data_IF_397910794559
#
_entry.id   IF_397910794559
#
_cell.length_a   1.000
_cell.length_b   1.000
_cell.length_c   1.000
_cell.angle_alpha   90.00
_cell.angle_beta   90.00
_cell.angle_gamma   90.00
#
_symmetry.space_group_name_H-M   'P 1'
#
loop_
_entity.id
_entity.type
_entity.pdbx_description
1 polymer ?
#
# COMPACT_ATOMS: atom_id res chain seq x y z
N UNK A 1 42.28 -8.34 4.15
CA UNK A 1 41.46 -8.51 5.29
C UNK A 1 40.60 -9.96 5.04
N UNK A 2 40.78 -10.60 5.49
CA UNK A 2 39.66 -11.66 5.52
C UNK A 2 38.02 -11.60 5.32
N UNK A 3 37.84 -12.22 3.89
CA UNK A 3 36.53 -12.05 3.99
C UNK A 3 35.46 -12.44 4.68
N UNK A 4 36.04 -13.92 5.29
CA UNK A 4 35.04 -14.69 6.28
C UNK A 4 35.06 -13.94 7.68
N UNK A 5 35.83 -13.19 8.11
CA UNK A 5 36.15 -12.40 9.61
C UNK A 5 35.10 -10.74 9.18
N UNK A 6 34.65 -10.24 7.98
CA UNK A 6 33.79 -9.73 7.87
C UNK A 6 32.53 -10.44 7.71
N UNK A 7 32.04 -11.41 6.88
CA UNK A 7 30.74 -12.26 6.97
C UNK A 7 30.62 -12.81 8.65
N UNK A 8 31.10 -13.35 9.45
CA UNK A 8 30.93 -13.89 10.57
C UNK A 8 30.88 -12.22 12.02
N UNK A 9 31.35 -10.88 11.28
CA UNK A 9 31.04 -10.00 11.77
C UNK A 9 29.54 -9.29 11.33
N UNK A 10 28.91 -9.39 10.21
CA UNK A 10 27.89 -9.26 9.38
C UNK A 10 26.74 -9.88 10.16
N UNK A 11 27.13 -11.36 10.35
CA UNK A 11 26.24 -12.74 10.62
C UNK A 11 25.94 -12.70 12.51
N UNK A 12 27.51 -11.86 12.98
CA UNK A 12 27.33 -11.61 14.63
C UNK A 12 26.38 -10.42 14.63
N UNK A 13 26.38 -9.60 13.95
CA UNK A 13 26.02 -8.03 14.29
C UNK A 13 24.09 -8.60 13.20
N UNK A 14 23.65 -9.36 12.54
CA UNK A 14 22.44 -9.61 12.29
C UNK A 14 21.79 -10.73 13.70
N UNK A 15 22.33 -11.10 14.20
CA UNK A 15 21.69 -11.42 15.41
C UNK A 15 21.34 -10.53 16.64
N UNK A 16 22.16 -8.89 16.42
CA UNK A 16 21.83 -7.83 17.19
C UNK A 16 20.23 -7.21 16.79
N UNK A 17 19.48 -7.27 16.84
CA UNK A 17 18.06 -6.24 16.74
C UNK A 17 18.33 -5.10 16.24
N UNK A 18 19.16 -4.13 17.06
CA UNK A 18 19.37 -2.94 16.18
C UNK A 18 19.85 -2.38 14.69
N UNK A 19 20.82 -3.43 14.32
CA UNK A 19 21.35 -3.43 12.58
C UNK A 19 19.89 -4.10 11.80
N UNK A 20 18.71 -4.47 11.68
CA UNK A 20 18.27 -4.81 11.40
C UNK A 20 16.93 -3.89 11.60
N UNK A 21 16.82 -3.08 12.33
CA UNK A 21 15.87 -1.73 12.48
C UNK A 21 16.16 -0.59 11.62
N UNK A 22 17.54 -0.45 11.89
CA UNK A 22 18.21 0.50 11.03
C UNK A 22 18.19 0.23 9.71
N UNK A 23 18.55 -1.07 9.17
CA UNK A 23 18.35 -1.23 7.50
C UNK A 23 17.08 -0.84 7.45
N UNK A 24 15.80 -1.75 8.20
CA UNK A 24 14.45 -1.31 7.96
C UNK A 24 14.07 -0.11 7.66
N UNK A 25 14.54 1.15 8.66
CA UNK A 25 13.91 2.40 8.68
C UNK A 25 14.69 3.16 7.50
N UNK A 26 15.88 2.56 7.13
CA UNK A 26 16.52 2.94 5.79
C UNK A 26 15.84 3.05 4.17
N UNK A 27 15.51 1.16 4.52
CA UNK A 27 14.68 1.29 3.80
C UNK A 27 13.28 1.97 3.06
N UNK A 28 12.79 1.74 4.41
CA UNK A 28 11.26 2.50 4.57
C UNK A 28 11.46 4.16 4.03
N UNK A 29 12.48 4.69 3.97
CA UNK A 29 12.96 5.73 3.39
C UNK A 29 12.93 6.02 2.05
N UNK A 30 13.85 4.97 1.60
CA UNK A 30 14.17 4.75 0.38
C UNK A 30 12.47 4.58 -0.44
N UNK A 31 12.10 3.45 0.18
CA UNK A 31 11.01 3.54 -0.39
C UNK A 31 9.76 4.71 -0.36
N UNK A 32 9.58 5.68 1.04
CA UNK A 32 9.39 7.03 0.52
C UNK A 32 9.20 7.89 -0.32
N UNK A 33 10.65 7.97 -0.50
CA UNK A 33 11.37 8.79 -1.71
C UNK A 33 10.85 8.04 -3.10
N UNK A 34 10.66 6.87 -3.11
CA UNK A 34 10.72 5.90 -4.56
C UNK A 34 8.73 6.51 -5.07
N UNK A 35 8.49 6.36 -3.56
CA UNK A 35 6.62 6.56 -3.68
C UNK A 35 6.54 8.24 -4.74
N UNK A 36 7.45 8.77 -4.23
CA UNK A 36 7.11 10.70 -4.76
C UNK A 36 7.85 10.32 -5.85
N UNK A 37 9.06 9.52 -6.56
CA UNK A 37 9.31 9.60 -7.88
C UNK A 37 8.23 8.70 -8.99
N UNK A 38 7.65 8.12 -7.81
CA UNK A 38 6.27 7.33 -8.66
C UNK A 38 5.12 8.08 -9.17
N UNK A 39 4.92 9.01 -7.80
CA UNK A 39 3.88 9.87 -7.91
C UNK A 39 4.19 11.14 -9.03
N UNK A 40 5.25 11.59 -9.29
CA UNK A 40 5.70 12.64 -10.25
C UNK A 40 5.17 11.83 -11.34
N UNK A 41 5.67 10.96 -11.97
CA UNK A 41 5.38 9.92 -13.18
C UNK A 41 4.43 9.81 -13.53
N UNK A 42 3.69 8.88 -12.64
CA UNK A 42 1.95 9.32 -12.75
C UNK A 42 1.21 10.17 -12.90
N UNK A 43 1.31 11.43 -11.96
CA UNK A 43 0.67 12.85 -12.48
C UNK A 43 1.01 13.14 -13.84
N UNK A 44 2.65 13.37 -14.14
CA UNK A 44 2.57 13.85 -15.72
C UNK A 44 2.26 13.22 -16.49
N UNK A 45 1.93 11.64 -16.13
CA UNK A 45 0.88 11.06 -17.31
C UNK A 45 -0.11 11.13 -17.23
N UNK A 46 -0.84 11.50 -15.97
CA UNK A 46 -2.33 12.39 -16.00
C UNK A 46 -2.70 13.23 -16.90
N UNK A 47 -2.02 14.86 -16.56
CA UNK A 47 -2.03 15.32 -17.25
C UNK A 47 -2.03 15.98 -18.55
N UNK A 48 -1.05 15.10 -19.34
CA UNK A 48 -0.60 14.73 -20.53
C UNK A 48 -2.04 14.40 -21.43
N UNK A 49 -2.96 13.12 -20.59
CA UNK A 49 -3.65 12.49 -20.91
C UNK A 49 -5.35 13.36 -20.90
N UNK A 50 -5.41 14.01 -19.98
CA UNK A 50 -6.08 15.34 -19.57
C UNK A 50 -5.93 16.15 -20.97
N UNK A 51 -5.28 16.43 -21.10
CA UNK A 51 -4.45 17.50 -22.62
C UNK A 51 -5.15 17.18 -23.90
N UNK A 52 -5.13 15.77 -24.22
CA UNK A 52 -6.05 14.92 -25.03
C UNK A 52 -7.65 14.46 -25.29
N UNK A 53 -7.85 14.88 -23.90
CA UNK A 53 -9.37 14.24 -24.20
C UNK A 53 -10.39 15.28 -24.42
N UNK A 54 -10.88 14.90 -25.52
CA UNK A 54 -12.17 15.60 -26.68
C UNK A 54 -13.83 16.08 -25.67
N UNK A 55 -14.16 15.34 -24.80
CA UNK A 55 -14.87 15.28 -23.90
C UNK A 55 -14.54 16.16 -22.63
N UNK A 56 -15.48 17.39 -22.51
CA UNK A 56 -15.20 18.02 -20.99
C UNK A 56 -16.04 16.95 -20.22
N UNK A 57 -16.58 15.98 -20.20
CA UNK A 57 -17.31 15.25 -19.22
C UNK A 57 -16.14 14.61 -18.83
N UNK A 58 -15.35 13.60 -19.72
CA UNK A 58 -14.16 12.48 -19.16
C UNK A 58 -12.80 13.59 -18.36
N UNK A 59 -12.80 14.81 -18.57
CA UNK A 59 -11.73 15.82 -18.41
C UNK A 59 -11.87 15.99 -17.26
N UNK A 60 -13.08 16.37 -16.97
CA UNK A 60 -13.59 16.89 -15.04
C UNK A 60 -13.16 15.62 -14.63
N UNK A 61 -13.78 14.50 -14.83
CA UNK A 61 -13.78 13.04 -14.43
C UNK A 61 -12.18 12.73 -13.87
N UNK A 62 -10.99 12.87 -15.11
CA UNK A 62 -9.92 12.68 -14.86
C UNK A 62 -9.18 13.99 -13.66
N UNK A 63 -9.41 14.91 -13.79
CA UNK A 63 -9.31 15.91 -13.19
C UNK A 63 -9.64 15.63 -11.56
N UNK A 64 -10.63 15.46 -11.38
CA UNK A 64 -11.11 14.81 -9.90
C UNK A 64 -10.29 13.75 -9.27
N UNK A 65 -10.74 12.63 -10.22
CA UNK A 65 -9.81 11.72 -9.77
C UNK A 65 -8.29 11.92 -9.66
N UNK A 66 -7.57 12.63 -10.43
CA UNK A 66 -5.89 13.03 -9.91
C UNK A 66 -6.37 13.94 -9.02
N UNK A 67 -7.24 14.64 -7.95
CA UNK A 67 -7.28 15.19 -6.96
C UNK A 67 -7.37 14.02 -6.03
N UNK A 68 -8.16 12.91 -6.06
CA UNK A 68 -8.70 12.12 -5.09
C UNK A 68 -7.03 11.33 -5.05
N UNK A 69 -6.71 10.80 -6.11
CA UNK A 69 -5.30 9.81 -6.14
C UNK A 69 -4.43 10.90 -5.42
N UNK A 70 -4.06 12.16 -5.76
CA UNK A 70 -3.51 12.57 -5.09
C UNK A 70 -3.50 12.61 -3.50
N UNK A 71 -4.28 12.86 -2.98
CA UNK A 71 -4.58 12.64 -1.70
C UNK A 71 -4.06 11.35 -0.88
N UNK A 72 -4.66 10.13 -1.46
CA UNK A 72 -4.54 8.91 -1.57
C UNK A 72 -2.72 8.71 -1.33
N UNK A 73 -2.41 9.45 -2.48
CA UNK A 73 -0.65 9.10 -2.44
C UNK A 73 -0.11 9.71 -1.38
N UNK A 74 -1.06 10.93 -0.57
CA UNK A 74 0.02 11.93 0.70
C UNK A 74 -0.42 10.75 1.52
N UNK A 75 -1.52 10.24 1.76
CA UNK A 75 -1.81 9.27 3.26
C UNK A 75 -0.98 7.85 2.81
N UNK A 76 -0.64 7.72 1.85
CA UNK A 76 0.26 6.52 1.56
C UNK A 76 1.90 6.86 2.00
N UNK A 77 2.18 8.15 1.42
CA UNK A 77 3.37 9.19 1.93
C UNK A 77 3.72 8.53 3.62
N UNK A 78 2.85 9.44 4.07
CA UNK A 78 2.45 9.42 5.58
C UNK A 78 2.49 8.48 6.24
N UNK A 79 1.94 7.32 5.94
CA UNK A 79 1.76 6.12 6.35
C UNK A 79 3.26 5.41 6.56
N UNK A 80 4.10 5.34 5.21
CA UNK A 80 4.97 4.69 5.21
C UNK A 80 6.51 5.32 6.22
N UNK A 81 6.18 7.32 6.49
CA UNK A 81 7.17 7.76 7.16
C UNK A 81 6.70 7.81 8.38
N UNK A 82 5.76 7.81 9.16
CA UNK A 82 5.14 7.20 10.15
C UNK A 82 5.57 5.94 10.89
N UNK A 83 5.35 4.57 9.95
CA UNK A 83 5.87 4.00 10.45
C UNK A 83 7.26 3.60 10.16
N UNK A 84 8.28 4.25 9.48
CA UNK A 84 9.61 4.27 9.72
C UNK A 84 9.97 5.20 11.18
N UNK A 85 9.51 6.00 11.95
CA UNK A 85 9.63 6.75 12.85
C UNK A 85 9.58 5.68 13.74
N UNK A 86 8.35 5.18 14.11
CA UNK A 86 7.55 4.08 15.30
C UNK A 86 8.99 2.94 15.26
N UNK A 87 9.12 2.03 14.09
CA UNK A 87 9.97 1.23 13.80
C UNK A 87 11.47 2.01 14.51
N UNK A 88 12.03 2.71 14.14
CA UNK A 88 13.14 3.78 14.89
C UNK A 88 12.84 3.71 16.17
N UNK A 89 11.83 3.70 16.78
CA UNK A 89 11.69 3.56 18.39
C UNK A 89 11.67 2.62 19.57
N UNK A 90 11.43 1.66 17.87
CA UNK A 90 11.45 0.11 18.66
C UNK A 90 12.51 -0.64 20.25
N UNK A 91 12.32 -0.44 21.25
CA UNK A 91 14.06 -0.93 22.11
C UNK A 91 14.28 -2.51 21.73
N UNK A 92 15.76 -2.40 22.30
CA UNK A 92 16.21 -3.36 22.07
C UNK A 92 15.18 -4.70 22.61
N UNK A 93 14.33 -5.85 22.35
CA UNK A 93 14.08 -6.96 22.37
C UNK A 93 14.86 -8.27 22.29
N UNK A 94 14.62 -9.23 23.19
CA UNK A 94 15.28 -10.60 22.95
C UNK A 94 14.98 -11.34 21.51
N UNK A 95 13.48 -11.04 20.85
CA UNK A 95 13.26 -11.14 19.50
C UNK A 95 12.92 -9.88 18.65
N UNK A 96 13.86 -9.72 18.25
CA UNK A 96 13.49 -8.16 17.38
C UNK A 96 13.14 -8.29 16.14
N UNK A 97 13.43 -9.84 15.49
CA UNK A 97 12.07 -9.69 14.07
C UNK A 97 10.82 -10.02 14.33
N UNK A 98 10.46 -10.27 15.52
CA UNK A 98 9.30 -10.60 15.32
C UNK A 98 8.26 -9.36 15.40
N UNK A 99 8.37 -8.13 16.12
CA UNK A 99 8.34 -7.29 16.52
C UNK A 99 8.48 -6.10 14.96
N UNK A 100 9.48 -6.38 14.25
CA UNK A 100 9.49 -5.68 12.69
C UNK A 100 8.59 -6.66 12.02
N UNK A 101 8.75 -7.59 11.88
CA UNK A 101 7.90 -8.67 11.03
C UNK A 101 6.38 -7.91 11.15
N UNK A 102 5.76 -7.92 12.42
CA UNK A 102 4.37 -7.11 12.56
C UNK A 102 3.80 -5.95 12.47
N UNK A 103 5.06 -5.21 12.55
CA UNK A 103 5.37 -3.90 11.92
C UNK A 103 4.97 -3.34 10.57
N UNK A 104 5.48 -4.24 9.60
CA UNK A 104 6.16 -3.99 8.27
C UNK A 104 4.49 -4.90 7.94
N UNK A 105 4.14 -6.36 8.55
CA UNK A 105 2.90 -6.51 7.95
C UNK A 105 1.32 -5.35 8.30
N UNK A 106 1.37 -4.95 9.04
CA UNK A 106 0.77 -3.45 9.46
C UNK A 106 0.96 -2.92 8.03
N UNK A 107 2.33 -2.27 7.81
CA UNK A 107 2.46 -1.18 6.47
C UNK A 107 2.13 -1.70 5.57
N UNK A 108 1.93 -2.61 5.26
CA UNK A 108 1.50 -3.40 4.01
C UNK A 108 0.15 -3.63 3.85
N UNK A 109 -0.58 -3.57 4.79
CA UNK A 109 -1.99 -4.07 4.95
C UNK A 109 -2.58 -2.42 4.73
N UNK A 110 -2.00 -1.49 5.45
CA UNK A 110 -2.43 0.12 5.23
C UNK A 110 -2.11 0.25 3.74
N UNK A 111 -1.03 0.22 3.35
CA UNK A 111 -0.59 0.74 1.85
C UNK A 111 -1.88 -0.51 0.60
N UNK A 112 -2.16 -1.09 1.10
CA UNK A 112 -2.43 -2.04 -0.17
C UNK A 112 -3.89 -1.63 0.42
N UNK A 113 -4.61 -1.60 1.48
CA UNK A 113 -5.95 -0.97 1.56
C UNK A 113 -5.74 0.59 1.10
N UNK A 114 -4.99 1.07 1.42
CA UNK A 114 -5.00 2.42 0.55
C UNK A 114 -5.08 2.47 -0.36
N UNK A 115 -4.24 1.72 -1.37
CA UNK A 115 -4.07 1.46 -3.19
C UNK A 115 -5.51 1.43 -3.37
N UNK A 116 -6.51 0.03 -2.87
CA UNK A 116 -7.67 -0.42 -3.45
C UNK A 116 -9.09 0.60 -3.15
N UNK A 117 -9.05 1.32 -1.76
CA UNK A 117 -9.66 2.39 -1.79
C UNK A 117 -9.76 3.46 -2.33
N UNK A 118 -8.61 3.94 -2.72
CA UNK A 118 -8.33 5.47 -3.64
C UNK A 118 -8.32 4.69 -5.15
N UNK A 119 -8.31 3.59 -5.54
CA UNK A 119 -8.67 3.19 -6.92
C UNK A 119 -10.00 2.74 -6.76
N UNK A 120 -10.92 2.15 -6.23
CA UNK A 120 -12.14 2.23 -6.28
C UNK A 120 -12.59 3.42 -6.45
N UNK A 121 -12.24 4.30 -5.48
CA UNK A 121 -12.94 6.24 -5.62
C UNK A 121 -12.59 6.73 -6.97
N UNK A 122 -11.29 6.75 -6.97
CA UNK A 122 -10.84 7.17 -8.60
C UNK A 122 -11.59 6.48 -9.54
N UNK A 123 -11.76 5.35 -9.89
CA UNK A 123 -12.53 4.46 -10.35
C UNK A 123 -14.06 4.84 -10.56
N UNK A 124 -14.41 4.80 -9.15
CA UNK A 124 -16.32 5.16 -9.50
C UNK A 124 -16.14 6.84 -10.02
N UNK A 125 -15.62 7.74 -9.47
CA UNK A 125 -15.58 9.11 -9.82
C UNK A 125 -15.70 9.17 -11.83
N UNK A 126 -14.37 8.67 -11.97
CA UNK A 126 -14.16 8.24 -13.31
C UNK A 126 -15.61 7.69 -14.44
N UNK A 127 -16.13 6.68 -13.63
CA UNK A 127 -17.60 5.68 -14.46
C UNK A 127 -18.73 7.10 -14.71
N UNK A 128 -18.67 7.97 -12.92
CA UNK A 128 -19.93 8.63 -13.28
C UNK A 128 -19.61 10.27 -14.22
N UNK A 129 -18.85 10.40 -14.51
CA UNK A 129 -18.11 11.61 -15.59
C UNK A 129 -17.78 11.09 -16.79
N UNK A 130 -17.27 9.71 -17.19
CA UNK A 130 -16.69 9.48 -18.35
C UNK A 130 -17.69 8.33 -18.97
N UNK A 131 -18.79 7.53 -17.85
CA UNK A 131 -19.27 6.64 -18.38
C UNK A 131 -18.19 5.35 -18.91
N UNK A 132 -17.21 5.35 -18.39
CA UNK A 132 -16.24 4.39 -18.76
C UNK A 132 -14.92 4.30 -17.81
N UNK A 133 -14.28 3.04 -17.41
CA UNK A 133 -12.93 2.89 -16.91
C UNK A 133 -11.86 3.33 -17.68
N UNK A 134 -11.92 4.53 -18.48
CA UNK A 134 -10.89 4.79 -19.38
C UNK A 134 -10.09 5.37 -18.45
N UNK A 135 -9.12 4.52 -17.94
CA UNK A 135 -7.88 4.94 -17.08
C UNK A 135 -6.69 5.14 -17.86
N UNK A 136 -5.80 5.62 -17.72
CA UNK A 136 -3.93 6.24 -18.31
C UNK A 136 -3.21 4.58 -18.00
N UNK A 137 -3.76 3.96 -17.07
CA UNK A 137 -2.51 2.46 -16.89
C UNK A 137 -3.34 1.48 -16.93
N UNK A 138 -4.17 0.95 -18.16
CA UNK A 138 -4.70 -0.06 -18.32
C UNK A 138 -3.55 -0.97 -17.79
N UNK A 139 -2.54 -1.03 -18.99
CA UNK A 139 -1.46 -2.31 -18.53
C UNK A 139 -0.77 -2.39 -17.06
N UNK A 140 -0.90 -1.34 -16.02
CA UNK A 140 -0.61 -1.54 -14.47
C UNK A 140 -1.57 -2.62 -13.57
N UNK A 141 -2.74 -1.99 -14.62
CA UNK A 141 -4.33 -2.52 -13.27
C UNK A 141 -4.22 -4.34 -13.65
N UNK A 142 -3.65 -4.79 -14.34
CA UNK A 142 -3.87 -6.02 -14.57
C UNK A 142 -4.31 -7.23 -13.51
N UNK A 143 -3.74 -6.70 -12.61
CA UNK A 143 -4.09 -7.47 -11.43
C UNK A 143 -5.39 -7.22 -10.51
N UNK A 144 -5.80 -5.94 -11.02
CA UNK A 144 -6.88 -5.50 -9.91
C UNK A 144 -8.27 -5.92 -11.03
N UNK A 145 -7.88 -5.47 -13.07
CA UNK A 145 -8.77 -6.08 -13.53
C UNK A 145 -8.79 -7.62 -13.28
N UNK A 146 -8.20 -8.50 -13.45
CA UNK A 146 -8.19 -9.92 -13.06
C UNK A 146 -9.39 -10.40 -11.61
N UNK A 147 -9.48 -9.27 -10.74
CA UNK A 147 -10.35 -9.47 -9.64
C UNK A 147 -11.60 -9.33 -9.83
N UNK A 148 -11.86 -8.14 -10.53
CA UNK A 148 -12.78 -7.10 -10.61
C UNK A 148 -13.69 -7.77 -11.98
N UNK A 149 -12.97 -7.79 -13.35
CA UNK A 149 -13.41 -8.26 -14.38
C UNK A 149 -14.45 -9.70 -14.69
N UNK A 150 -13.70 -10.33 -13.51
CA UNK A 150 -14.44 -12.02 -13.53
C UNK A 150 -15.46 -11.94 -12.40
N UNK A 151 -15.76 -11.19 -11.67
CA UNK A 151 -16.51 -11.16 -10.75
C UNK A 151 -18.14 -10.01 -10.78
N UNK A 152 -17.52 -9.14 -11.44
CA UNK A 152 -19.07 -7.88 -11.39
C UNK A 152 -19.55 -7.57 -12.30
N UNK A 153 -18.86 -7.57 -13.98
CA UNK A 153 -18.70 -7.50 -15.42
C UNK A 153 -20.15 -7.68 -15.88
N UNK A 154 -21.07 -9.03 -15.50
CA UNK A 154 -21.54 -9.77 -15.95
C UNK A 154 -23.05 -8.85 -15.37
N UNK A 155 -23.36 -7.52 -14.95
CA UNK A 155 -24.10 -6.48 -14.27
C UNK A 155 -24.08 -5.45 -15.28
N UNK A 156 -24.57 -5.16 -16.20
CA UNK A 156 -25.30 -4.15 -16.87
C UNK A 156 -25.95 -3.10 -15.99
N UNK A 157 -25.10 -2.58 -15.16
CA UNK A 157 -25.87 -0.87 -14.30
C UNK A 157 -25.59 0.06 -15.02
N UNK A 158 -26.17 0.99 -14.98
CA UNK A 158 -26.41 2.48 -15.39
C UNK A 158 -24.94 2.94 -14.94
N UNK A 159 -24.04 3.63 -15.38
CA UNK A 159 -22.93 4.30 -15.06
C UNK A 159 -22.95 5.12 -13.42
N UNK A 160 -24.06 5.55 -12.66
CA UNK A 160 -23.91 6.10 -11.56
C UNK A 160 -23.92 4.82 -10.72
N UNK A 161 -25.27 3.91 -10.95
CA UNK A 161 -25.30 2.56 -9.80
C UNK A 161 -24.19 1.94 -10.20
N UNK A 162 -23.60 2.10 -11.41
CA UNK A 162 -21.92 1.18 -11.22
C UNK A 162 -20.82 2.07 -10.59
N UNK A 163 -20.80 2.93 -10.79
CA UNK A 163 -19.83 3.66 -9.69
C UNK A 163 -20.01 3.66 -8.72
N UNK A 164 -20.91 3.27 -7.92
CA UNK A 164 -21.70 3.33 -6.36
C UNK A 164 -20.68 2.48 -5.72
N UNK A 165 -21.63 1.03 -6.84
CA UNK A 165 -21.07 -0.82 -6.95
C UNK A 165 -19.96 -0.50 -6.47
N UNK A 166 -18.92 -0.03 -7.45
CA UNK A 166 -17.75 0.05 -7.23
C UNK A 166 -16.85 0.61 -6.09
N UNK A 167 -17.24 2.06 -6.16
CA UNK A 167 -16.59 2.32 -4.61
C UNK A 167 -16.90 1.17 -3.33
N UNK A 168 -18.84 0.68 -3.08
CA UNK A 168 -18.95 -0.02 -1.86
C UNK A 168 -17.46 -1.03 -1.67
N UNK A 169 -17.77 -1.51 -3.35
CA UNK A 169 -17.03 -2.83 -2.86
C UNK A 169 -14.99 -2.76 -3.04
N UNK A 170 -14.60 -1.99 -3.52
CA UNK A 170 -13.14 -1.36 -3.36
C UNK A 170 -12.94 -1.10 -1.55
N UNK A 171 -13.90 -0.30 -0.76
CA UNK A 171 -13.87 0.22 0.41
C UNK A 171 -13.99 -1.16 1.53
N UNK A 172 -15.26 -2.26 1.46
CA UNK A 172 -15.39 -3.42 1.66
C UNK A 172 -13.83 -4.08 1.53
N UNK A 173 -13.49 -4.44 0.27
CA UNK A 173 -12.17 -5.05 0.28
C UNK A 173 -10.96 -3.92 0.57
N UNK A 174 -10.73 -2.63 0.68
CA UNK A 174 -9.63 -2.04 1.90
C UNK A 174 -10.36 -2.78 3.12
N UNK A 175 -10.94 -2.84 3.57
CA UNK A 175 -10.99 -3.14 4.95
C UNK A 175 -11.18 -5.01 5.24
N UNK A 176 -11.05 -5.62 4.34
CA UNK A 176 -10.99 -6.89 5.03
C UNK A 176 -9.17 -6.84 4.61
N UNK A 177 -8.68 -6.54 3.78
CA UNK A 177 -7.32 -6.50 3.90
C UNK A 177 -6.62 -6.32 4.71
N UNK A 178 -7.02 -4.53 5.36
CA UNK A 178 -6.70 -4.43 6.20
C UNK A 178 -6.75 -5.00 7.89
N UNK A 179 -7.87 -5.81 7.87
CA UNK A 179 -8.25 -6.55 8.91
C UNK A 179 -7.30 -8.05 8.47
N UNK A 180 -7.15 -8.64 7.73
CA UNK A 180 -5.98 -9.87 7.51
C UNK A 180 -4.78 -9.47 8.19
N UNK A 181 -4.18 -8.49 6.97
CA UNK A 181 -2.96 -8.05 7.66
C UNK A 181 -2.62 -7.16 9.31
N UNK A 182 -3.91 -7.01 9.94
CA UNK A 182 -3.53 -7.06 11.65
C UNK A 182 -3.88 -8.13 12.29
N UNK A 183 -4.69 -9.10 11.99
CA UNK A 183 -4.82 -10.18 12.32
C UNK A 183 -3.66 -10.67 12.74
N UNK A 184 -2.68 -10.95 10.77
CA UNK A 184 -1.50 -11.53 10.98
C UNK A 184 -0.32 -10.59 11.60
N UNK A 185 -0.45 -9.59 11.78
CA UNK A 185 0.77 -8.51 13.26
C UNK A 185 0.20 -9.25 14.27
N UNK A 186 -1.30 -9.00 14.76
CA UNK A 186 -1.22 -9.53 16.01
C UNK A 186 -1.31 -11.15 16.61
N UNK A 187 -1.31 -11.96 15.08
CA UNK A 187 -0.90 -13.70 15.39
C UNK A 187 0.55 -12.94 15.78
N UNK A 188 1.05 -12.44 14.82
CA UNK A 188 2.98 -12.68 14.95
C UNK A 188 3.39 -12.15 16.69
N UNK A 189 3.06 -11.34 16.96
CA UNK A 189 2.92 -10.48 18.44
C UNK A 189 2.47 -11.84 19.55
N UNK A 190 1.74 -12.32 19.40
CA UNK A 190 0.99 -13.80 20.04
C UNK A 190 1.87 -14.55 20.09
N UNK A 191 2.48 -15.18 19.07
CA UNK A 191 3.35 -16.48 19.11
C UNK A 191 4.88 -15.50 20.02
N UNK A 192 5.24 -14.81 19.98
CA UNK A 192 6.24 -14.01 20.74
C UNK A 192 5.84 -14.13 21.89
N UNK A 193 4.61 -13.85 22.52
CA UNK A 193 4.83 -13.62 23.91
C UNK A 193 4.47 -14.97 24.49
N UNK A 194 3.87 -16.33 23.82
CA UNK A 194 3.60 -17.67 24.47
C UNK A 194 5.00 -18.52 24.45
N UNK A 195 6.10 -17.87 23.29
CA UNK A 195 7.57 -18.10 23.22
C UNK A 195 8.32 -17.67 24.41
N UNK A 196 8.03 -16.42 24.84
CA UNK A 196 8.98 -15.77 25.79
C UNK A 196 8.52 -16.15 27.44
N UNK A 197 7.03 -16.83 27.34
CA UNK A 197 6.50 -17.37 28.65
C UNK A 197 6.48 -18.85 28.50
N UNK A 198 6.84 -19.30 27.84
CA UNK A 198 7.01 -21.12 27.48
C UNK A 198 8.92 -20.96 28.31
N UNK A 199 9.32 -19.69 28.22
CA UNK A 199 10.92 -20.38 28.44
C UNK A 199 10.88 -19.65 30.34
N UNK A 200 10.30 -19.66 30.73
CA UNK A 200 10.13 -19.33 32.16
C UNK A 200 9.84 -20.38 32.86
N UNK A 201 8.96 -21.66 32.47
CA UNK A 201 9.39 -23.45 33.00
C UNK A 201 10.19 -23.61 32.42
#
# INVERSE_FOLDING_TARGET
MNINKKIDQILSSLSFGTTLYQISVIALKVMAALLVLGYLFVLIGFLLEIGSVNNPGDALGMLLGLALFTVAFYLAFRVVIYRSVGISALSRQEYPVVPLAAALLRLIGELQALAIGALGVVAGVSIWFGGDISMPFEAGMNFISLLYWNFFMPLQFPPFLAGIALLLISMLNALVVLIVFYLLSELLTLLRDIALNSKRY
#
